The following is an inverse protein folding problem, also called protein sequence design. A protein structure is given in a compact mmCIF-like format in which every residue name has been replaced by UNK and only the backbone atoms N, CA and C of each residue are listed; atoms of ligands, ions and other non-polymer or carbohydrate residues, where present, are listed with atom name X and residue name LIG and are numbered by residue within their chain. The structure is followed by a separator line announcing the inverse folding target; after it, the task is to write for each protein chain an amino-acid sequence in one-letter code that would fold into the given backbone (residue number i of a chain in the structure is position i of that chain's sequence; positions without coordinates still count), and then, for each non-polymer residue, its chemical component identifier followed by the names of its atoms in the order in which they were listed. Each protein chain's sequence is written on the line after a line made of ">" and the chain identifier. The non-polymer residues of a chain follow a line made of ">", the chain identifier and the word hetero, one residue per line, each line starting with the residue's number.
data_IF_308140767260
#
_entry.id   IF_308140767260
#
_cell.length_a   1.000
_cell.length_b   1.000
_cell.length_c   1.000
_cell.angle_alpha   90.00
_cell.angle_beta   90.00
_cell.angle_gamma   90.00
#
_symmetry.space_group_name_H-M   'P 1'
#
loop_
_entity.id
_entity.type
_entity.pdbx_description
1 polymer ?
#
# COMPACT_ATOMS: atom_id res chain seq x y z
N UNK A 1 -8.03 16.50 -36.76
CA UNK A 1 -8.20 16.54 -34.67
C UNK A 1 -7.05 15.59 -34.84
N UNK A 2 -6.29 15.51 -33.50
CA UNK A 2 -5.04 14.81 -33.44
C UNK A 2 -6.46 14.01 -32.52
N UNK A 3 -5.62 12.23 -33.06
CA UNK A 3 -6.35 11.41 -32.11
C UNK A 3 -5.90 11.02 -30.73
N UNK A 4 -6.67 10.18 -30.02
CA UNK A 4 -5.89 9.84 -28.55
C UNK A 4 -4.47 9.01 -28.48
N UNK A 5 -4.57 7.84 -29.72
CA UNK A 5 -3.34 7.52 -30.01
C UNK A 5 -2.18 8.01 -30.20
N UNK A 6 -2.17 9.43 -30.98
CA UNK A 6 -1.34 10.12 -31.21
C UNK A 6 -1.10 11.36 -29.89
N UNK A 7 -1.67 11.72 -29.27
CA UNK A 7 -1.79 12.49 -27.96
C UNK A 7 -0.83 11.64 -26.73
N UNK A 8 -1.24 9.78 -26.98
CA UNK A 8 -0.52 8.83 -25.56
C UNK A 8 0.74 8.84 -26.04
N UNK A 9 0.87 8.75 -27.48
CA UNK A 9 2.57 8.52 -28.05
C UNK A 9 3.67 9.64 -27.73
N UNK A 10 2.89 10.55 -27.83
CA UNK A 10 3.87 12.07 -27.84
C UNK A 10 3.88 12.66 -26.69
N UNK A 11 3.10 12.04 -25.32
CA UNK A 11 2.98 12.24 -23.89
C UNK A 11 4.20 11.02 -23.76
N UNK A 12 3.75 9.84 -24.17
CA UNK A 12 4.93 8.60 -23.75
C UNK A 12 6.39 9.37 -23.75
N UNK A 13 6.53 9.74 -25.28
CA UNK A 13 7.84 10.11 -25.69
C UNK A 13 8.58 11.60 -24.83
N UNK A 14 7.51 12.13 -24.24
CA UNK A 14 8.02 13.49 -23.94
C UNK A 14 8.34 13.07 -22.26
N UNK A 15 7.59 11.81 -21.60
CA UNK A 15 7.70 11.30 -20.47
C UNK A 15 8.95 10.93 -20.39
N UNK A 16 9.67 9.68 -21.20
CA UNK A 16 10.52 8.92 -21.53
C UNK A 16 11.80 9.89 -21.65
N UNK A 17 11.71 11.08 -22.80
CA UNK A 17 12.58 11.88 -22.42
C UNK A 17 13.22 12.41 -21.41
N UNK A 18 12.10 12.80 -21.12
CA UNK A 18 12.09 13.42 -19.16
C UNK A 18 13.28 12.87 -18.23
N UNK A 19 13.62 11.03 -18.62
CA UNK A 19 13.60 10.47 -17.93
C UNK A 19 12.85 10.29 -16.38
N UNK A 20 11.79 10.44 -16.43
CA UNK A 20 11.17 10.20 -15.40
C UNK A 20 10.83 8.96 -14.95
N UNK A 21 10.99 8.42 -13.37
CA UNK A 21 10.89 7.05 -12.66
C UNK A 21 9.55 6.89 -12.89
N UNK A 22 9.30 5.34 -12.73
CA UNK A 22 8.34 5.18 -12.75
C UNK A 22 7.85 3.81 -12.11
N UNK A 23 7.16 3.98 -10.68
CA UNK A 23 6.98 2.51 -9.23
C UNK A 23 6.36 3.25 -8.50
N UNK A 24 5.76 4.44 -8.88
CA UNK A 24 4.01 5.10 -7.98
C UNK A 24 2.54 4.21 -8.41
N UNK A 25 2.77 3.04 -8.76
CA UNK A 25 1.09 2.48 -8.86
C UNK A 25 1.33 2.07 -11.07
N UNK A 26 2.18 2.40 -11.26
CA UNK A 26 2.07 2.46 -12.70
C UNK A 26 3.99 2.11 -13.32
N UNK A 27 4.22 1.06 -14.35
CA UNK A 27 5.29 0.52 -14.43
C UNK A 27 6.10 0.93 -15.54
N UNK A 28 5.49 1.28 -16.21
CA UNK A 28 6.08 2.27 -17.49
C UNK A 28 5.80 3.97 -17.84
N UNK A 29 6.59 4.07 -18.90
CA UNK A 29 5.97 5.45 -19.61
C UNK A 29 4.92 5.94 -20.63
N UNK A 30 4.62 4.66 -21.14
CA UNK A 30 3.02 4.20 -21.54
C UNK A 30 1.80 4.28 -21.11
N UNK A 31 2.02 3.68 -19.55
CA UNK A 31 0.45 3.33 -18.32
C UNK A 31 0.60 5.15 -18.03
N UNK A 32 1.78 5.28 -17.77
CA UNK A 32 1.46 6.67 -17.21
C UNK A 32 0.83 7.74 -18.27
N UNK A 33 1.57 7.68 -19.45
CA UNK A 33 0.81 8.34 -20.58
C UNK A 33 -0.60 8.18 -20.89
N UNK A 34 -1.10 6.88 -20.71
CA UNK A 34 -2.93 6.34 -20.82
C UNK A 34 -3.26 7.34 -19.57
N UNK A 35 -2.88 7.30 -18.59
CA UNK A 35 -3.56 7.47 -17.68
C UNK A 35 -3.60 9.34 -17.37
N UNK A 36 -2.57 9.90 -17.58
CA UNK A 36 -2.77 11.76 -17.99
C UNK A 36 -3.62 11.68 -19.06
N UNK A 37 -3.69 11.16 -19.97
CA UNK A 37 -4.01 11.71 -20.99
C UNK A 37 -5.87 11.18 -20.34
N UNK A 38 -6.18 10.07 -20.46
CA UNK A 38 -7.64 9.62 -20.11
C UNK A 38 -8.27 10.52 -19.01
N UNK A 39 -7.39 10.80 -17.58
CA UNK A 39 -7.75 11.70 -16.43
C UNK A 39 -8.03 13.09 -17.22
N UNK A 40 -7.19 13.66 -17.98
CA UNK A 40 -7.59 15.15 -18.79
C UNK A 40 -8.20 14.71 -19.48
N UNK A 41 -9.03 13.95 -20.38
CA UNK A 41 -9.93 13.91 -20.98
C UNK A 41 -11.27 14.03 -20.10
N UNK A 42 -11.07 13.64 -18.79
CA UNK A 42 -12.51 13.33 -17.97
C UNK A 42 -12.86 11.80 -18.19
N UNK A 43 -11.97 11.24 -19.16
CA UNK A 43 -12.18 9.69 -19.12
C UNK A 43 -12.16 9.02 -17.86
N UNK A 44 -13.11 7.43 -17.66
CA UNK A 44 -12.50 6.77 -17.14
C UNK A 44 -11.28 5.39 -17.31
N UNK A 45 -10.86 4.87 -16.07
CA UNK A 45 -9.27 4.21 -16.71
C UNK A 45 -9.56 2.81 -17.11
N UNK A 46 -10.40 2.68 -17.31
CA UNK A 46 -10.96 1.23 -17.56
C UNK A 46 -11.67 1.89 -18.89
N UNK A 47 -11.36 2.81 -19.26
CA UNK A 47 -11.79 3.44 -20.90
C UNK A 47 -10.72 1.65 -21.90
N UNK A 48 -11.51 1.52 -22.88
CA UNK A 48 -11.39 0.63 -23.87
C UNK A 48 -10.50 0.97 -25.19
N UNK A 49 -10.00 0.03 -26.02
CA UNK A 49 -8.75 0.77 -26.72
C UNK A 49 -9.83 1.28 -28.08
N UNK A 50 -11.08 1.09 -28.09
CA UNK A 50 -12.07 1.73 -29.18
C UNK A 50 -11.29 3.63 -29.49
N UNK A 51 -11.19 3.64 -27.66
CA UNK A 51 -11.01 5.60 -28.24
C UNK A 51 -10.12 5.78 -28.49
N UNK A 52 -8.95 4.85 -28.90
CA UNK A 52 -7.40 5.26 -29.92
C UNK A 52 -7.45 5.61 -30.61
N UNK A 53 -8.91 5.72 -31.74
CA UNK A 53 -9.04 6.13 -33.09
C UNK A 53 -9.82 7.48 -33.12
N UNK A 54 -10.78 7.70 -32.29
CA UNK A 54 -11.27 8.55 -31.79
C UNK A 54 -10.36 10.27 -31.18
N UNK A 55 -11.57 11.60 -32.06
CA UNK A 55 -10.82 12.76 -31.89
C UNK A 55 -10.20 13.11 -30.37
N UNK A 56 -9.20 13.01 -29.79
CA UNK A 56 -8.85 13.80 -28.69
C UNK A 56 -9.81 15.21 -28.46
N UNK A 57 -10.30 15.64 -27.34
CA UNK A 57 -11.04 16.79 -26.89
C UNK A 57 -9.88 17.85 -26.69
N UNK A 58 -10.22 18.89 -27.58
CA UNK A 58 -9.36 20.23 -27.03
C UNK A 58 -9.60 20.81 -26.23
N UNK A 59 -10.48 20.77 -25.29
CA UNK A 59 -10.46 21.57 -24.11
C UNK A 59 -9.83 20.72 -23.08
N UNK A 60 -9.60 19.51 -23.24
CA UNK A 60 -8.70 18.95 -22.16
C UNK A 60 -6.52 19.27 -22.40
N UNK A 61 -6.66 19.64 -23.40
CA UNK A 61 -4.99 19.95 -24.13
C UNK A 61 -4.86 20.86 -22.72
N UNK A 62 -5.29 21.96 -22.23
CA UNK A 62 -4.54 22.72 -21.09
C UNK A 62 -4.32 22.14 -19.91
N UNK A 63 -5.43 20.70 -19.37
CA UNK A 63 -5.42 20.01 -18.36
C UNK A 63 -4.11 19.10 -18.38
N UNK A 64 -3.99 18.26 -20.02
CA UNK A 64 -2.98 17.58 -20.07
C UNK A 64 -1.76 18.36 -19.93
N UNK A 65 -1.74 19.50 -20.55
CA UNK A 65 -0.32 20.24 -20.16
C UNK A 65 0.11 20.33 -18.90
N UNK A 66 -0.58 20.78 -18.17
CA UNK A 66 -0.19 21.11 -16.81
C UNK A 66 0.10 19.65 -15.92
N UNK A 67 -0.24 18.53 -16.25
CA UNK A 67 -0.58 17.12 -16.17
C UNK A 67 1.03 16.88 -15.93
N UNK A 68 1.29 16.88 -17.62
CA UNK A 68 2.61 17.05 -17.77
C UNK A 68 3.91 16.93 -17.64
N UNK A 69 3.07 18.79 -17.26
CA UNK A 69 4.24 19.74 -16.50
C UNK A 69 4.42 19.24 -14.97
N UNK A 70 3.53 18.99 -14.16
CA UNK A 70 3.77 18.75 -12.83
C UNK A 70 4.28 17.38 -12.51
N UNK A 71 4.09 16.36 -13.96
CA UNK A 71 5.15 14.76 -14.12
C UNK A 71 6.41 15.39 -14.48
N UNK A 72 6.69 16.08 -15.29
CA UNK A 72 7.86 16.11 -15.76
C UNK A 72 9.31 17.49 -14.97
N UNK A 73 8.50 18.31 -14.91
CA UNK A 73 9.00 19.37 -14.02
C UNK A 73 9.45 19.16 -12.48
N UNK A 74 7.96 19.02 -11.82
CA UNK A 74 8.00 18.54 -10.86
C UNK A 74 8.46 17.37 -9.71
N UNK A 75 8.31 16.14 -11.15
CA UNK A 75 8.17 14.78 -10.77
C UNK A 75 7.34 14.48 -9.40
N UNK A 76 6.47 15.06 -10.15
CA UNK A 76 5.04 14.39 -9.50
C UNK A 76 4.72 12.74 -9.58
N UNK A 77 4.49 12.05 -8.41
CA UNK A 77 3.44 10.86 -8.90
C UNK A 77 2.55 10.90 -9.89
N UNK A 78 1.90 10.41 -10.86
CA UNK A 78 0.91 10.21 -11.54
C UNK A 78 -0.53 10.52 -11.05
N UNK A 79 -0.57 9.13 -10.09
CA UNK A 79 -1.49 9.11 -9.09
C UNK A 79 -1.75 10.27 -7.84
N UNK A 80 -1.05 11.05 -7.69
CA UNK A 80 -1.31 12.58 -6.88
C UNK A 80 -1.70 13.45 -8.57
N UNK A 81 -0.69 13.65 -9.48
CA UNK A 81 -1.50 14.29 -9.86
C UNK A 81 -3.08 14.43 -10.88
N UNK A 82 -3.37 13.28 -11.33
CA UNK A 82 -4.36 12.87 -11.44
C UNK A 82 -5.79 12.50 -10.20
N UNK A 83 -5.17 12.48 -8.70
CA UNK A 83 -5.85 12.47 -7.80
C UNK A 83 -6.67 11.20 -7.23
N UNK A 84 -6.34 10.09 -7.80
CA UNK A 84 -6.38 8.80 -7.73
C UNK A 84 -5.71 7.67 -8.11
N UNK A 85 -5.79 6.70 -7.83
CA UNK A 85 -4.58 5.10 -7.41
C UNK A 85 -5.96 3.69 -7.03
N UNK A 86 -5.49 3.14 -7.63
CA UNK A 86 -5.90 1.91 -7.68
C UNK A 86 -5.28 0.89 -7.33
N UNK A 87 -5.75 -0.04 -6.34
CA UNK A 87 -5.52 -1.63 -5.67
C UNK A 87 -6.46 -2.64 -5.87
N UNK A 88 -6.27 -3.07 -6.76
CA UNK A 88 -6.80 -4.37 -7.81
C UNK A 88 -7.97 -3.98 -8.50
N UNK A 89 -9.21 -4.37 -7.98
CA UNK A 89 -10.68 -3.83 -8.29
C UNK A 89 -10.92 -2.15 -8.08
N UNK A 90 -10.30 -2.17 -6.54
CA UNK A 90 -10.48 -0.98 -6.03
C UNK A 90 -10.01 0.46 -6.28
N UNK A 91 -10.75 1.75 -6.74
CA UNK A 91 -10.05 2.80 -7.18
C UNK A 91 -9.89 3.87 -5.35
N UNK A 92 -9.01 4.92 -5.34
CA UNK A 92 -8.80 5.60 -3.98
C UNK A 92 -8.57 6.76 -4.42
N UNK A 93 -8.97 7.66 -4.04
CA UNK A 93 -8.64 8.84 -3.64
C UNK A 93 -6.60 8.61 -3.04
N UNK A 94 -5.88 9.29 -3.70
CA UNK A 94 -4.67 9.31 -3.52
C UNK A 94 -4.33 11.08 -4.02
N UNK A 95 -3.38 11.18 -2.87
CA UNK A 95 -2.85 12.76 -2.67
C UNK A 95 -1.58 12.47 -1.72
N UNK A 96 -0.95 14.04 -1.37
CA UNK A 96 0.42 13.76 -0.45
C UNK A 96 0.35 13.67 0.89
N UNK A 97 -0.84 13.08 1.43
CA UNK A 97 -1.01 13.04 3.37
C UNK A 97 -0.73 11.05 3.46
N UNK A 98 -0.43 10.32 1.99
CA UNK A 98 -0.58 8.36 2.41
C UNK A 98 0.50 8.27 1.11
N UNK A 99 1.19 7.19 1.23
CA UNK A 99 1.52 6.21 0.33
C UNK A 99 0.42 6.23 -1.01
N UNK A 100 1.36 5.32 -2.06
CA UNK A 100 0.48 5.39 -3.46
C UNK A 100 0.20 4.16 -3.49
N UNK A 101 -1.35 3.62 -3.14
CA UNK A 101 -1.70 2.01 -2.90
C UNK A 101 -1.10 1.09 -3.80
N UNK A 102 0.17 0.02 -3.57
CA UNK A 102 0.59 -0.50 -3.94
C UNK A 102 0.80 -2.07 -3.48
N UNK A 103 0.48 -2.11 -2.35
CA UNK A 103 1.10 -3.41 -1.45
C UNK A 103 0.76 -4.47 -1.80
N UNK A 104 1.99 -5.45 -2.22
CA UNK A 104 1.61 -7.04 -2.71
C UNK A 104 0.27 -7.77 -1.88
N UNK A 105 0.20 -7.54 -0.44
CA UNK A 105 -0.57 -8.26 0.51
C UNK A 105 -2.50 -7.94 -0.18
N UNK A 106 -2.22 -7.22 -1.02
CA UNK A 106 -3.62 -7.34 -1.62
C UNK A 106 -3.93 -9.12 -2.52
N UNK A 107 -2.78 -9.22 -2.84
CA UNK A 107 -3.32 -10.54 -3.00
C UNK A 107 -3.32 -11.78 -2.16
N UNK A 108 -2.74 -11.78 -1.13
CA UNK A 108 -3.16 -12.50 -0.01
C UNK A 108 -4.85 -11.92 0.64
N UNK A 109 -5.20 -10.76 0.20
CA UNK A 109 -6.82 -10.60 0.95
C UNK A 109 -7.27 -11.27 -0.48
N UNK A 110 -7.25 -11.07 -1.67
CA UNK A 110 -8.00 -11.50 -2.88
C UNK A 110 -8.17 -13.11 -2.36
N UNK A 111 -7.27 -13.89 -1.98
CA UNK A 111 -7.34 -15.63 -2.11
C UNK A 111 -7.49 -15.96 -0.35
N UNK A 112 -8.31 -15.10 0.02
CA UNK A 112 -8.88 -15.20 1.69
C UNK A 112 -7.58 -15.30 2.46
N UNK A 113 -6.44 -15.05 2.25
CA UNK A 113 -5.62 -15.45 3.14
C UNK A 113 -5.14 -17.03 3.01
N UNK A 114 -5.58 -17.58 2.00
CA UNK A 114 -5.28 -19.15 1.82
C UNK A 114 -4.07 -19.27 1.56
N UNK A 115 -3.35 -20.61 2.29
CA UNK A 115 -4.09 -21.83 2.99
C UNK A 115 -4.06 -21.35 4.76
N UNK A 116 -2.85 -20.12 4.99
CA UNK A 116 -3.15 -19.89 6.55
C UNK A 116 -5.04 -19.58 7.10
N UNK A 117 -5.74 -18.82 6.40
CA UNK A 117 -6.39 -18.33 7.17
C UNK A 117 -7.64 -19.73 6.87
N UNK A 118 -8.07 -21.09 7.34
CA UNK A 118 -9.07 -21.46 7.47
C UNK A 118 -10.50 -21.27 8.49
N UNK A 119 -10.38 -20.60 8.85
CA UNK A 119 -11.64 -19.93 9.58
C UNK A 119 -12.83 -19.23 9.32
N UNK A 120 -12.79 -19.23 8.46
CA UNK A 120 -14.33 -19.03 7.03
C UNK A 120 -14.13 -17.09 7.66
N UNK A 121 -15.17 -16.36 7.75
CA UNK A 121 -15.12 -15.12 8.15
C UNK A 121 -14.53 -14.36 9.37
N UNK A 122 -13.37 -13.98 9.19
CA UNK A 122 -12.69 -13.27 10.68
C UNK A 122 -13.59 -12.21 11.06
N UNK A 123 -13.77 -12.29 12.17
CA UNK A 123 -14.57 -11.47 13.38
C UNK A 123 -13.90 -10.05 13.06
N UNK A 124 -12.70 -9.76 13.41
CA UNK A 124 -11.67 -8.58 13.28
C UNK A 124 -10.42 -9.05 12.45
N UNK A 125 -10.23 -7.64 11.35
CA UNK A 125 -9.10 -7.27 10.92
C UNK A 125 -8.70 -6.25 11.20
N UNK A 126 -7.22 -6.36 11.19
CA UNK A 126 -6.52 -4.78 11.74
C UNK A 126 -5.73 -4.82 10.84
N UNK A 127 -5.56 -3.43 10.01
CA UNK A 127 -5.23 -2.77 8.94
C UNK A 127 -4.34 -1.84 9.68
N UNK A 128 -2.50 -2.33 10.26
CA UNK A 128 -1.79 -0.87 11.05
C UNK A 128 -0.58 -0.37 9.83
N UNK A 129 -0.61 1.07 10.02
CA UNK A 129 0.19 1.67 9.69
C UNK A 129 -0.27 1.82 7.89
N UNK A 130 -1.90 1.68 8.26
CA UNK A 130 -2.94 1.69 7.30
C UNK A 130 -2.65 3.23 5.95
N UNK A 131 -2.49 4.12 6.03
CA UNK A 131 -1.94 5.43 5.65
C UNK A 131 -3.45 5.57 5.05
N UNK A 132 -3.76 5.47 3.61
CA UNK A 132 -4.86 6.02 2.95
C UNK A 132 -6.08 4.49 2.87
N UNK A 133 -5.72 3.81 3.49
CA UNK A 133 -6.49 3.09 4.30
C UNK A 133 -6.78 1.39 3.12
N UNK A 134 -6.57 1.40 2.15
CA UNK A 134 -6.07 1.05 0.89
C UNK A 134 -6.51 -0.93 1.32
N UNK A 135 -5.47 -1.19 1.74
CA UNK A 135 -5.77 -3.13 2.39
C UNK A 135 -7.02 -3.28 3.19
N UNK A 136 -7.29 -2.17 4.20
CA UNK A 136 -8.22 -2.31 5.05
C UNK A 136 -9.87 -2.46 4.41
N UNK A 137 -9.67 -1.58 3.41
CA UNK A 137 -11.28 -1.22 2.45
C UNK A 137 -11.31 -2.23 1.83
N UNK A 138 -9.78 -2.97 0.99
CA UNK A 138 -10.30 -4.04 0.10
C UNK A 138 -10.24 -5.30 1.49
N UNK A 139 -9.55 -5.58 2.18
CA UNK A 139 -10.14 -6.53 3.09
C UNK A 139 -11.70 -6.62 3.71
N UNK A 140 -12.34 -5.53 4.06
CA UNK A 140 -13.49 -5.28 4.28
C UNK A 140 -14.99 -5.82 3.08
N UNK A 141 -13.96 -5.33 1.66
CA UNK A 141 -14.54 -5.76 0.70
C UNK A 141 -14.81 -7.27 0.35
N UNK A 142 -13.72 -7.95 0.69
CA UNK A 142 -13.79 -9.58 0.40
C UNK A 142 -14.21 -9.99 1.88
N UNK A 143 -14.62 -9.67 2.91
CA UNK A 143 -14.93 -10.22 4.36
C UNK A 143 -15.68 -9.13 4.56
N UNK A 144 -17.35 -9.35 3.76
CA UNK A 144 -18.71 -8.32 4.52
C UNK A 144 -18.83 -8.34 5.92
N UNK A 145 -18.48 -9.44 6.68
CA UNK A 145 -18.82 -9.55 7.78
C UNK A 145 -17.68 -9.48 8.79
N UNK A 146 -16.88 -8.86 8.75
CA UNK A 146 -15.27 -8.83 9.20
C UNK A 146 -15.70 -7.41 9.89
N UNK A 147 -15.36 -6.93 11.25
CA UNK A 147 -14.91 -5.52 12.02
C UNK A 147 -13.38 -5.47 11.19
N UNK A 148 -12.88 -4.21 10.40
CA UNK A 148 -12.17 -3.71 9.83
C UNK A 148 -11.59 -2.17 10.94
N UNK A 149 -10.15 -2.55 11.43
CA UNK A 149 -9.91 -1.63 12.24
C UNK A 149 -8.35 -0.66 10.83
N UNK A 150 -8.50 0.32 10.64
CA UNK A 150 -7.34 1.07 10.28
C UNK A 150 -6.47 1.82 11.12
N UNK A 151 -5.47 1.14 11.77
CA UNK A 151 -4.54 1.93 12.36
C UNK A 151 -3.23 2.83 11.81
N UNK A 152 -3.11 4.24 12.30
CA UNK A 152 -1.96 5.06 11.61
C UNK A 152 -2.03 5.69 12.51
N UNK A 153 -0.51 6.80 12.99
CA UNK A 153 -0.06 7.43 13.47
C UNK A 153 -0.15 8.64 13.11
N UNK A 154 -0.46 8.76 11.68
CA UNK A 154 -0.98 10.09 11.07
C UNK A 154 -2.20 10.45 11.26
N UNK A 155 -2.76 11.83 11.53
CA UNK A 155 -3.71 12.29 11.22
C UNK A 155 -4.25 12.44 9.74
N UNK A 156 -3.17 13.15 9.15
CA UNK A 156 -3.69 13.17 7.80
C UNK A 156 -3.95 11.90 6.95
N UNK A 157 -3.19 11.16 6.98
CA UNK A 157 -3.64 9.58 6.42
C UNK A 157 -4.75 9.22 7.16
N UNK A 158 -5.07 9.11 8.12
CA UNK A 158 -6.34 8.59 8.87
C UNK A 158 -7.23 9.36 8.17
N UNK A 159 -7.47 10.58 7.88
CA UNK A 159 -8.28 11.92 7.26
C UNK A 159 -8.40 11.21 5.72
N UNK A 160 -7.74 10.79 4.64
CA UNK A 160 -7.54 10.63 3.39
C UNK A 160 -8.26 9.04 3.42
N UNK A 161 -7.82 8.46 5.05
CA UNK A 161 -8.40 6.68 5.05
C UNK A 161 -10.43 7.19 4.83
N UNK A 162 -10.53 7.46 5.54
CA UNK A 162 -12.50 8.35 5.80
C UNK A 162 -12.49 8.73 4.88
N UNK A 163 -12.21 9.43 3.78
CA UNK A 163 -12.38 9.86 2.86
C UNK A 163 -12.87 8.03 1.84
N UNK A 164 -11.68 7.59 1.44
CA UNK A 164 -11.66 6.82 1.09
C UNK A 164 -12.25 5.47 1.56
N UNK A 165 -12.82 5.50 3.04
CA UNK A 165 -13.74 4.60 2.95
C UNK A 165 -15.05 5.04 3.21
N UNK A 166 -15.74 6.51 2.83
CA UNK A 166 -16.59 6.89 2.69
C UNK A 166 -17.12 6.70 1.08
N UNK A 167 -15.96 6.66 0.31
CA UNK A 167 -16.06 6.43 -0.94
C UNK A 167 -16.69 4.87 -1.07
N UNK A 168 -16.56 4.18 -0.49
CA UNK A 168 -16.78 3.14 -1.01
C UNK A 168 -18.04 2.42 0.11
N UNK A 169 -18.56 3.44 0.80
CA UNK A 169 -19.64 3.12 1.38
C UNK A 169 -19.50 2.06 3.04
N UNK A 170 -18.29 1.86 3.39
CA UNK A 170 -17.92 1.01 4.50
C UNK A 170 -17.54 1.55 5.67
N UNK A 171 -18.30 2.49 5.79
CA UNK A 171 -18.17 3.49 7.40
C UNK A 171 -19.14 2.56 8.72
N UNK A 172 -19.76 1.64 8.06
CA UNK A 172 -20.82 0.92 9.30
C UNK A 172 -19.96 -0.32 9.60
N UNK A 173 -18.47 -0.76 8.69
CA UNK A 173 -17.41 -1.59 8.98
C UNK A 173 -16.14 -1.48 9.24
N UNK A 174 -15.90 -0.47 8.92
CA UNK A 174 -14.37 0.26 8.96
C UNK A 174 -14.42 1.15 9.60
N UNK A 175 -13.28 1.29 11.06
CA UNK A 175 -12.79 2.45 12.07
C UNK A 175 -11.57 2.57 11.68
N UNK A 176 -11.57 3.71 11.80
CA UNK A 176 -9.79 4.75 12.12
C UNK A 176 -9.77 4.89 13.17
N UNK A 177 -8.32 4.48 13.77
CA UNK A 177 -8.00 4.74 15.01
C UNK A 177 -6.43 5.40 14.68
N UNK A 178 -6.25 6.24 15.57
CA UNK A 178 -4.83 7.15 15.41
C UNK A 178 -4.19 5.84 17.05
N UNK A 179 -3.05 5.79 16.09
CA UNK A 179 -2.54 4.45 17.18
C UNK A 179 -1.00 4.93 16.66
N UNK A 180 -0.18 4.51 18.01
CA UNK A 180 1.31 3.98 17.77
C UNK A 180 1.35 2.09 17.70
N UNK A 181 1.11 1.75 16.35
CA UNK A 181 0.76 0.63 16.01
C UNK A 181 -0.22 -0.17 16.64
N UNK A 182 -0.25 -1.24 17.14
CA UNK A 182 -1.20 -1.90 17.98
C UNK A 182 -1.42 -1.77 19.14
N UNK A 183 -0.96 -0.39 20.07
CA UNK A 183 -0.69 -0.10 21.28
C UNK A 183 -2.60 -0.11 21.77
N UNK A 184 -3.57 0.58 21.14
CA UNK A 184 -4.58 0.39 21.98
C UNK A 184 -5.70 -0.48 21.57
N UNK A 185 -5.32 -1.76 21.39
CA UNK A 185 -5.81 -3.23 20.95
C UNK A 185 -5.90 -3.80 22.32
N UNK A 186 -6.99 -4.65 22.40
CA UNK A 186 -6.88 -5.63 23.99
C UNK A 186 -6.10 -6.62 22.91
N UNK A 187 -5.21 -7.51 24.06
CA UNK A 187 -5.00 -8.76 24.30
C UNK A 187 -5.59 -9.54 23.32
N UNK A 188 -5.32 -10.69 22.60
CA UNK A 188 -6.53 -11.84 22.12
C UNK A 188 -7.62 -11.65 21.11
N UNK A 189 -7.63 -10.32 20.91
CA UNK A 189 -9.10 -9.48 19.65
C UNK A 189 -8.81 -9.69 18.69
N UNK A 190 -7.86 -9.77 17.34
CA UNK A 190 -7.87 -9.81 16.46
C UNK A 190 -6.98 -11.32 16.17
N UNK A 191 -8.09 -11.55 14.90
CA UNK A 191 -7.85 -12.50 13.86
C UNK A 191 -6.69 -12.45 13.20
N UNK A 192 -6.75 -11.22 12.11
CA UNK A 192 -6.07 -11.30 11.14
C UNK A 192 -5.20 -9.53 11.03
N UNK A 193 -3.95 -9.64 11.17
CA UNK A 193 -3.31 -8.55 11.04
C UNK A 193 -2.56 -8.29 9.55
N UNK A 194 -2.76 -7.09 9.12
CA UNK A 194 -2.16 -7.00 7.93
C UNK A 194 -1.44 -5.36 7.82
N UNK A 195 -0.24 -5.59 8.12
CA UNK A 195 0.56 -4.82 7.76
C UNK A 195 2.03 -4.65 6.63
N UNK A 196 2.03 -3.55 6.46
CA UNK A 196 2.59 -2.90 5.50
C UNK A 196 3.39 -1.77 5.99
N UNK A 197 4.00 -1.63 7.34
CA UNK A 197 4.65 -0.77 7.75
C UNK A 197 6.28 0.01 6.91
N UNK A 198 6.37 1.09 7.40
CA UNK A 198 7.87 2.18 6.71
C UNK A 198 8.71 0.58 6.79
N UNK A 199 9.63 0.52 6.06
CA UNK A 199 10.87 -0.55 6.16
C UNK A 199 12.10 -0.15 5.28
N UNK A 200 11.58 1.10 4.57
CA UNK A 200 13.09 1.42 3.68
C UNK A 200 14.28 2.67 4.89
N UNK A 201 15.40 1.89 4.15
CA UNK A 201 16.41 1.82 5.62
C UNK A 201 17.29 3.53 5.50
N UNK A 202 17.79 3.76 5.92
CA UNK A 202 18.65 5.44 5.81
C UNK A 202 18.97 5.39 4.36
N UNK A 203 20.19 4.35 3.74
CA UNK A 203 20.83 4.48 2.61
C UNK A 203 20.19 3.90 1.49
N UNK A 204 18.82 3.22 1.38
CA UNK A 204 17.65 2.92 0.36
C UNK A 204 16.98 4.48 0.30
N UNK A 205 16.79 5.42 1.38
CA UNK A 205 15.90 6.56 1.37
C UNK A 205 17.26 7.55 0.48
N UNK A 206 18.65 7.40 0.78
CA UNK A 206 19.32 8.56 0.18
C UNK A 206 19.58 8.06 -1.76
N UNK A 207 19.32 7.10 -2.06
CA UNK A 207 19.47 6.25 -3.03
C UNK A 207 17.64 6.99 -4.01
N UNK A 208 16.58 7.06 -3.78
CA UNK A 208 15.48 6.95 -4.29
C UNK A 208 15.43 7.85 -5.57
N UNK A 209 14.57 7.66 -5.95
CA UNK A 209 14.40 8.90 -7.41
C UNK A 209 13.70 10.11 -6.92
N UNK A 210 13.31 10.78 -7.33
CA UNK A 210 12.98 12.36 -7.18
C UNK A 210 11.58 12.29 -7.19
N UNK A 211 10.54 11.69 -7.51
CA UNK A 211 9.41 10.76 -7.54
C UNK A 211 8.98 10.94 -5.83
N UNK A 212 9.78 10.03 -5.32
CA UNK A 212 9.32 9.36 -3.95
C UNK A 212 9.85 10.68 -2.84
N UNK A 213 9.98 12.11 -3.17
CA UNK A 213 10.21 13.14 -2.24
C UNK A 213 8.65 13.67 -2.02
N UNK A 214 7.76 13.20 -3.08
CA UNK A 214 6.01 13.49 -2.98
C UNK A 214 5.58 12.61 -1.84
N UNK A 215 6.06 11.21 -1.57
CA UNK A 215 5.64 10.38 -0.64
C UNK A 215 5.84 11.04 1.20
N UNK A 216 4.57 10.94 1.92
CA UNK A 216 5.39 11.52 3.37
C UNK A 216 6.46 10.50 3.71
N UNK A 217 7.28 11.39 4.20
CA UNK A 217 8.89 10.54 4.87
C UNK A 217 8.11 9.52 5.99
N UNK A 218 7.48 9.52 6.66
CA UNK A 218 7.46 9.00 7.58
C UNK A 218 6.40 7.54 6.91
N UNK A 219 6.00 7.47 5.93
CA UNK A 219 5.92 6.28 5.60
C UNK A 219 6.46 5.20 4.58
N UNK A 220 8.00 5.69 4.72
CA UNK A 220 9.14 5.22 3.84
C UNK A 220 10.44 5.03 4.99
N UNK A 221 10.76 5.61 5.86
CA UNK A 221 11.54 5.48 6.57
C UNK A 221 11.79 4.68 8.15
N UNK A 222 12.33 3.81 7.78
CA UNK A 222 12.39 3.26 9.02
C UNK A 222 14.08 2.74 10.15
N UNK A 223 14.25 3.74 9.90
CA UNK A 223 15.81 3.23 11.05
C UNK A 223 16.57 3.37 10.92
N UNK A 224 18.29 2.52 11.10
CA UNK A 224 18.74 2.58 10.47
C UNK A 224 19.15 1.20 9.94
N UNK A 225 18.05 0.05 10.06
CA UNK A 225 18.12 -0.84 9.86
C UNK A 225 16.91 -1.58 9.56
N UNK A 226 15.90 -0.48 9.26
CA UNK A 226 14.82 -0.54 8.66
C UNK A 226 13.53 -1.56 8.99
N UNK A 227 14.17 -1.86 10.74
CA UNK A 227 13.25 -2.96 11.30
C UNK A 227 12.94 -2.37 12.62
N UNK A 228 12.96 -1.12 12.86
CA UNK A 228 12.88 -0.75 14.46
C UNK A 228 11.22 -0.68 14.93
N UNK A 229 10.50 -0.45 13.76
CA UNK A 229 8.85 -0.45 13.93
C UNK A 229 8.38 -1.78 13.33
N UNK A 230 9.60 -2.52 13.06
CA UNK A 230 8.54 -3.84 12.94
C UNK A 230 9.12 -4.89 13.80
N UNK A 231 9.93 -4.30 15.01
CA UNK A 231 10.14 -5.40 15.85
C UNK A 231 9.46 -5.25 17.12
N UNK A 232 8.95 -3.62 17.25
CA UNK A 232 7.64 -3.40 18.51
C UNK A 232 6.36 -4.05 17.23
N UNK A 233 6.00 -3.80 16.36
CA UNK A 233 5.31 -4.34 15.85
C UNK A 233 4.74 -6.22 15.71
N UNK A 234 6.20 -6.98 15.77
CA UNK A 234 6.30 -8.59 16.10
C UNK A 234 5.50 -8.54 17.70
N UNK A 235 6.60 -7.99 18.76
CA UNK A 235 6.17 -8.03 20.09
C UNK A 235 4.57 -7.43 20.44
N UNK A 236 4.08 -6.61 20.03
CA UNK A 236 2.52 -6.31 20.11
C UNK A 236 1.43 -7.38 19.00
N UNK A 237 2.20 -8.11 18.12
CA UNK A 237 1.18 -8.66 17.44
C UNK A 237 1.23 -9.68 17.99
N UNK A 238 2.76 -10.17 18.95
CA UNK A 238 1.79 -11.85 19.76
C UNK A 238 1.34 -11.75 20.93
N UNK A 239 0.85 -10.16 21.06
CA UNK A 239 0.02 -10.12 22.29
C UNK A 239 -1.43 -9.84 22.07
N UNK A 240 -1.91 -9.80 20.66
CA UNK A 240 -2.83 -8.88 19.97
C UNK A 240 -3.80 -10.34 19.27
N UNK A 241 -2.78 -10.60 18.48
CA UNK A 241 -3.65 -12.02 17.94
C UNK A 241 -4.10 -13.00 18.92
N UNK A 242 -5.38 -13.51 18.58
CA UNK A 242 -6.16 -15.13 19.20
C UNK A 242 -5.17 -15.92 18.42
N UNK A 243 -4.97 -16.80 19.60
CA UNK A 243 -4.48 -18.21 18.63
C UNK A 243 -4.46 -18.81 17.60
N UNK A 244 -5.33 -18.62 16.65
CA UNK A 244 -5.50 -18.87 15.42
C UNK A 244 -5.19 -18.17 14.81
N UNK A 245 -5.03 -17.12 14.53
CA UNK A 245 -4.93 -15.79 14.08
C UNK A 245 -3.13 -15.54 13.90
N UNK A 246 -3.23 -14.57 12.60
CA UNK A 246 -2.24 -14.36 11.51
C UNK A 246 -1.60 -12.81 11.62
N UNK A 247 -0.63 -12.70 11.20
CA UNK A 247 0.11 -11.77 10.79
C UNK A 247 0.49 -11.72 9.76
N UNK A 248 0.07 -10.87 8.74
CA UNK A 248 0.38 -11.13 7.08
C UNK A 248 1.75 -9.82 7.31
N UNK A 249 2.50 -9.74 7.09
CA UNK A 249 3.56 -8.87 7.21
C UNK A 249 4.14 -8.07 5.83
N UNK A 250 4.61 -7.32 5.38
CA UNK A 250 5.41 -6.87 4.21
C UNK A 250 6.74 -6.05 4.76
N UNK A 251 7.69 -6.50 4.37
CA UNK A 251 9.27 -5.63 4.80
C UNK A 251 10.42 -5.63 3.59
N UNK A 252 9.41 -5.71 2.66
CA UNK A 252 10.18 -5.53 1.14
C UNK A 252 11.91 -5.74 1.09
N UNK A 253 12.35 -5.05 0.62
CA UNK A 253 14.17 -5.13 0.61
C UNK A 253 14.45 -5.14 2.02
N UNK A 254 14.04 -5.39 3.15
CA UNK A 254 14.69 -5.47 4.46
C UNK A 254 14.19 -6.80 4.62
N UNK A 255 13.56 -7.92 3.91
CA UNK A 255 13.79 -9.38 4.05
C UNK A 255 14.85 -9.96 4.42
N UNK A 256 16.44 -9.11 4.22
CA UNK A 256 17.62 -10.04 4.75
C UNK A 256 18.18 -9.87 5.90
N UNK A 257 17.52 -8.16 6.31
CA UNK A 257 17.79 -7.71 7.86
C UNK A 257 16.76 -8.51 8.53
N UNK A 258 15.80 -8.45 8.13
CA UNK A 258 15.08 -9.90 9.31
C UNK A 258 15.23 -11.57 9.76
N UNK A 259 16.12 -11.68 8.75
CA UNK A 259 16.45 -12.68 9.04
C UNK A 259 17.87 -13.03 9.58
N UNK A 260 18.35 -11.63 9.74
CA UNK A 260 19.37 -11.53 10.55
C UNK A 260 19.32 -11.57 11.84
N UNK A 261 17.77 -10.44 11.93
CA UNK A 261 17.69 -10.41 13.62
C UNK A 261 17.44 -11.64 14.14
N UNK A 262 16.76 -12.35 13.49
CA UNK A 262 16.05 -13.99 13.93
C UNK A 262 16.27 -14.79 13.25
N UNK A 263 18.18 -14.79 13.57
CA UNK A 263 18.65 -15.87 12.69
C UNK A 263 18.54 -17.69 13.18
N UNK A 264 17.40 -17.51 14.35
CA UNK A 264 17.40 -18.95 14.95
C UNK A 264 15.89 -19.19 14.36
N UNK A 265 15.58 -18.20 13.91
CA UNK A 265 13.59 -18.38 13.25
C UNK A 265 13.98 -18.31 11.50
N UNK A 266 13.19 -19.64 10.86
CA UNK A 266 13.27 -20.00 9.60
C UNK A 266 12.18 -18.82 8.78
N UNK A 267 12.03 -18.16 8.00
CA UNK A 267 10.90 -17.04 7.63
C UNK A 267 10.30 -18.13 6.65
N UNK A 268 9.76 -18.43 5.98
CA UNK A 268 8.61 -18.58 5.12
C UNK A 268 8.45 -16.69 4.49
N UNK A 269 8.90 -16.88 3.07
CA UNK A 269 8.87 -15.46 2.47
C UNK A 269 8.19 -16.13 1.03
N UNK A 270 6.78 -15.71 1.01
CA UNK A 270 5.60 -15.66 -0.24
C UNK A 270 6.10 -14.76 -0.91
N UNK A 271 5.68 -15.76 -2.33
CA UNK A 271 5.69 -14.83 -3.71
C UNK A 271 4.20 -14.73 -4.41
N UNK A 272 3.47 -13.84 -4.40
CA UNK A 272 2.66 -13.54 -4.52
C UNK A 272 1.74 -13.48 -6.16
N UNK A 273 1.10 -13.31 -6.70
CA UNK A 273 1.23 -14.04 -8.07
C UNK A 273 1.55 -12.06 -8.90
N UNK A 274 0.45 -11.62 -8.05
CA UNK A 274 0.96 -10.01 -8.67
C UNK A 274 2.11 -9.38 -8.72
N UNK A 275 3.42 -9.62 -8.12
CA UNK A 275 4.66 -9.37 -7.78
C UNK A 275 5.00 -9.08 -6.10
N UNK A 276 5.93 -8.48 -6.02
CA UNK A 276 6.42 -7.82 -4.46
C UNK A 276 7.56 -9.16 -3.86
N UNK A 277 7.83 -8.67 -3.04
CA UNK A 277 8.85 -9.76 -2.41
C UNK A 277 8.89 -9.10 -0.66
N UNK A 278 9.65 -9.91 0.01
CA UNK A 278 9.56 -9.59 1.72
C UNK A 278 8.03 -9.65 2.55
N UNK A 279 7.25 -10.38 1.89
CA UNK A 279 6.19 -10.75 2.44
C UNK A 279 6.54 -12.42 3.32
N UNK A 280 5.91 -11.91 4.78
CA UNK A 280 5.51 -13.24 5.46
C UNK A 280 4.36 -13.45 6.40
N UNK A 281 3.85 -14.54 6.14
CA UNK A 281 2.66 -14.75 6.94
C UNK A 281 3.19 -15.68 8.41
N UNK A 282 2.61 -14.95 9.44
CA UNK A 282 3.06 -15.36 11.08
C UNK A 282 2.13 -15.73 11.50
N UNK A 283 2.13 -16.91 12.13
CA UNK A 283 0.57 -17.04 13.14
C UNK A 283 1.23 -16.46 14.78
N UNK A 284 0.07 -16.99 15.06
CA UNK A 284 0.34 -16.41 16.28
C UNK A 284 1.54 -17.33 17.08
N UNK A 285 1.36 -18.51 16.76
CA UNK A 285 2.65 -19.55 17.39
C UNK A 285 3.75 -19.22 16.94
N UNK A 286 3.81 -19.04 15.54
CA UNK A 286 4.89 -18.34 15.35
C UNK A 286 5.87 -17.26 15.49
N UNK A 287 4.71 -15.88 15.86
CA UNK A 287 5.41 -14.87 16.68
C UNK A 287 5.71 -15.10 18.19
N UNK A 288 5.12 -16.02 18.99
CA UNK A 288 6.19 -16.60 20.11
C UNK A 288 7.43 -17.32 19.85
N UNK A 289 7.57 -18.15 19.04
CA UNK A 289 8.98 -18.91 18.85
C UNK A 289 9.70 -17.85 18.66
N UNK A 290 9.59 -17.13 17.36
CA UNK A 290 10.25 -16.25 16.97
C UNK A 290 11.07 -14.99 18.14
N UNK A 291 9.77 -14.63 18.87
CA UNK A 291 10.68 -13.87 20.10
C UNK A 291 10.99 -14.13 21.40
N UNK A 292 10.35 -15.92 21.51
CA UNK A 292 11.63 -16.75 22.36
C UNK A 292 12.61 -16.68 21.97
N UNK A 293 12.93 -17.17 20.27
CA UNK A 293 14.23 -17.06 19.70
C UNK A 293 15.37 -15.75 19.72
N UNK A 294 14.45 -14.47 19.80
CA UNK A 294 15.32 -13.36 19.74
C UNK A 294 15.64 -12.82 21.12
N UNK A 295 15.41 -13.64 22.28
CA UNK A 295 15.65 -13.21 23.25
C UNK A 295 14.56 -12.50 23.85
N UNK A 296 13.25 -12.19 22.86
CA UNK A 296 12.24 -11.12 23.92
C UNK A 296 11.61 -12.02 24.86
N UNK A 297 11.46 -11.23 25.61
CA UNK A 297 10.69 -11.69 27.52
C UNK A 297 9.37 -11.14 27.00
N UNK A 298 8.63 -11.99 26.80
CA UNK A 298 6.82 -11.41 26.71
C UNK A 298 6.46 -11.74 27.71
N UNK A 299 6.79 -12.14 29.35
CA UNK A 299 6.77 -12.40 30.38
C UNK A 299 6.53 -10.68 30.95
N UNK A 300 6.76 -9.57 30.42
CA UNK A 300 7.31 -8.16 31.09
C UNK A 300 6.55 -7.04 30.40
N UNK A 301 5.53 -7.48 29.21
CA UNK A 301 4.95 -6.55 29.15
C UNK A 301 2.99 -6.38 29.17
#
# INVERSE_FOLDING_TARGET
>A
MSQFHDIIKSTESRLAKAGVYCGHGYDSHHDEAVALVLAAAGLPMDTGQDVLNTSYPRPADLRLTDFVQQRIEGRKPVAYIIGQAWLGHLSFHCDERALVPRSPLMGLVYERFSPWWVGGVPERIVDVCCGGGSLGILAATEFPGAEVLCLDIDEKALALAEENIARHGLQGQISTVRADLLGPLSPDSVDIILANPPYVDAQDMADLPAEYSWEPRLALEAGDDGLDLVHRLLVQAASRLRESGYLFLEVGNSWPAMERAFPRFEFLWLEPEWGGHGITALSHFDLITLLDSGGYNLARS
#
